data_IF_819514159235
#
_entry.id   IF_819514159235
#
_cell.length_a   1.000
_cell.length_b   1.000
_cell.length_c   1.000
_cell.angle_alpha   90.00
_cell.angle_beta   90.00
_cell.angle_gamma   90.00
#
_symmetry.space_group_name_H-M   'P 1'
#
loop_
_entity.id
_entity.type
_entity.pdbx_description
1 polymer ?
#
# COMPACT_ATOMS: atom_id res chain seq x y z
N UNK A 1 28.21 -24.10 3.64
CA UNK A 1 27.64 -22.80 2.43
C UNK A 1 28.23 -21.66 3.60
N UNK A 2 29.38 -20.93 2.32
CA UNK A 2 29.47 -19.71 3.09
C UNK A 2 28.73 -18.74 3.09
N UNK A 3 28.75 -17.64 3.54
CA UNK A 3 27.81 -16.36 3.84
C UNK A 3 27.34 -15.91 2.36
N UNK A 4 28.51 -15.53 1.24
CA UNK A 4 28.38 -15.55 -0.33
C UNK A 4 27.21 -16.04 -0.51
N UNK A 5 27.31 -17.38 -0.33
CA UNK A 5 26.28 -18.72 -1.22
C UNK A 5 24.95 -18.61 -1.15
N UNK A 6 24.61 -18.43 0.54
CA UNK A 6 23.18 -18.11 1.18
C UNK A 6 23.19 -16.62 0.72
N UNK A 7 23.83 -15.62 0.47
CA UNK A 7 23.53 -14.25 0.04
C UNK A 7 22.75 -14.20 -1.61
N UNK A 8 23.61 -15.28 -2.12
CA UNK A 8 23.57 -15.21 -3.18
C UNK A 8 21.85 -15.87 -4.15
N UNK A 9 21.78 -17.22 -3.12
CA UNK A 9 20.35 -17.64 -3.10
C UNK A 9 19.23 -16.54 -3.15
N UNK A 10 19.68 -16.42 -1.67
CA UNK A 10 18.32 -15.19 -1.19
C UNK A 10 18.03 -14.08 -2.14
N UNK A 11 19.26 -13.32 -2.55
CA UNK A 11 18.98 -12.69 -4.34
C UNK A 11 18.09 -13.15 -5.59
N UNK A 12 19.01 -14.63 -5.53
CA UNK A 12 18.19 -15.24 -6.64
C UNK A 12 17.01 -15.66 -6.01
N UNK A 13 16.51 -15.81 -5.23
CA UNK A 13 15.04 -16.21 -5.30
C UNK A 13 14.22 -15.24 -4.77
N UNK A 14 14.62 -13.96 -4.16
CA UNK A 14 13.93 -12.78 -4.10
C UNK A 14 13.99 -12.35 -5.77
N UNK A 15 14.89 -12.49 -6.77
CA UNK A 15 14.35 -11.58 -8.13
C UNK A 15 13.48 -12.95 -9.00
N UNK A 16 13.48 -13.77 -8.54
CA UNK A 16 12.63 -14.77 -9.08
C UNK A 16 11.12 -14.60 -8.72
N UNK A 17 10.86 -14.24 -7.48
CA UNK A 17 9.86 -13.65 -7.09
C UNK A 17 9.37 -12.08 -7.43
N UNK A 18 10.34 -11.83 -7.91
CA UNK A 18 9.58 -10.32 -8.12
C UNK A 18 9.46 -10.19 -10.11
N UNK A 19 9.88 -11.18 -10.34
CA UNK A 19 9.32 -11.51 -11.81
C UNK A 19 7.94 -11.99 -12.13
N UNK A 20 7.74 -12.83 -11.31
CA UNK A 20 6.43 -14.05 -10.88
C UNK A 20 4.97 -12.56 -9.92
N UNK A 21 5.69 -11.55 -9.93
CA UNK A 21 4.59 -10.23 -9.30
C UNK A 21 4.57 -9.31 -10.19
N UNK A 22 5.11 -9.15 -10.94
CA UNK A 22 5.13 -7.78 -11.70
C UNK A 22 4.33 -7.55 -13.61
N UNK A 23 3.62 -8.60 -12.87
CA UNK A 23 2.74 -9.33 -14.47
C UNK A 23 1.54 -7.77 -13.87
N UNK A 24 1.52 -6.87 -13.89
CA UNK A 24 0.68 -5.73 -13.69
C UNK A 24 -0.08 -4.84 -14.91
N UNK A 25 0.80 -5.53 -16.12
CA UNK A 25 0.33 -5.06 -17.08
C UNK A 25 0.47 -5.96 -18.59
N UNK A 26 0.29 -7.08 -18.00
CA UNK A 26 0.10 -8.10 -19.51
C UNK A 26 -1.29 -8.53 -19.38
N UNK A 27 -2.40 -7.95 -19.96
CA UNK A 27 -3.92 -8.33 -20.31
C UNK A 27 -3.54 -9.06 -21.73
N UNK A 28 -3.45 -10.10 -21.55
CA UNK A 28 -3.58 -10.96 -23.24
C UNK A 28 -4.19 -10.07 -24.04
N UNK A 29 -3.67 -10.11 -24.88
CA UNK A 29 -4.91 -9.28 -25.87
C UNK A 29 -5.76 -10.83 -25.96
N UNK A 30 -7.11 -10.52 -25.86
CA UNK A 30 -8.43 -11.40 -25.81
C UNK A 30 -8.45 -12.10 -27.00
N UNK A 31 -8.01 -13.46 -27.09
CA UNK A 31 -8.54 -13.81 -28.38
C UNK A 31 -9.62 -14.15 -28.70
N UNK A 32 -10.43 -13.04 -28.80
CA UNK A 32 -12.28 -13.02 -29.42
C UNK A 32 -12.96 -14.45 -28.41
N UNK A 33 -12.79 -14.97 -27.62
CA UNK A 33 -13.47 -16.03 -26.95
C UNK A 33 -14.49 -15.42 -25.70
N UNK A 34 -16.04 -15.35 -25.62
CA UNK A 34 -16.56 -15.57 -24.37
C UNK A 34 -16.40 -16.12 -23.16
N UNK A 35 -15.12 -15.71 -22.47
CA UNK A 35 -15.23 -15.51 -21.65
C UNK A 35 -15.89 -15.11 -20.64
N UNK A 36 -16.36 -14.86 -19.72
CA UNK A 36 -16.96 -14.16 -18.34
C UNK A 36 -16.05 -13.53 -17.60
N UNK A 37 -15.24 -13.04 -18.22
CA UNK A 37 -14.39 -11.93 -17.56
C UNK A 37 -14.96 -10.94 -16.49
N UNK A 38 -14.57 -11.40 -15.48
CA UNK A 38 -15.20 -10.97 -14.29
C UNK A 38 -14.89 -9.21 -14.38
N UNK A 39 -15.76 -8.48 -15.26
CA UNK A 39 -15.47 -7.00 -15.37
C UNK A 39 -15.10 -6.21 -14.18
N UNK A 40 -14.04 -5.69 -14.34
CA UNK A 40 -13.57 -4.99 -12.78
C UNK A 40 -14.68 -3.66 -12.94
N UNK A 41 -15.56 -3.69 -11.95
CA UNK A 41 -16.12 -2.60 -12.25
C UNK A 41 -15.71 -1.75 -10.58
N UNK A 42 -15.51 -0.63 -11.19
CA UNK A 42 -14.34 0.25 -10.40
C UNK A 42 -15.80 1.17 -10.27
N UNK A 43 -16.83 1.12 -8.96
CA UNK A 43 -17.82 1.94 -8.71
C UNK A 43 -16.99 3.36 -7.42
N UNK A 44 -17.92 4.39 -7.58
CA UNK A 44 -17.42 5.23 -5.63
C UNK A 44 -17.55 4.22 -4.34
N UNK A 45 -18.49 3.86 -4.61
CA UNK A 45 -18.37 2.58 -3.24
C UNK A 45 -17.60 1.35 -3.13
N UNK A 46 -16.87 1.10 -4.53
CA UNK A 46 -15.80 0.19 -4.63
C UNK A 46 -14.66 0.80 -4.17
N UNK A 47 -14.60 2.13 -4.29
CA UNK A 47 -13.18 2.61 -4.35
C UNK A 47 -13.35 3.36 -2.44
N UNK A 48 -14.31 3.87 -2.64
CA UNK A 48 -14.62 4.27 -0.75
C UNK A 48 -13.85 2.95 0.26
N UNK A 49 -14.19 1.72 -0.05
CA UNK A 49 -14.31 0.53 0.57
C UNK A 49 -12.93 0.52 0.61
N UNK A 50 -12.07 0.27 -1.13
CA UNK A 50 -10.62 0.44 -0.79
C UNK A 50 -9.67 1.50 -0.14
N UNK A 51 -10.41 2.46 0.10
CA UNK A 51 -9.97 3.08 0.92
C UNK A 51 -9.92 3.43 2.06
N UNK A 52 -10.69 2.81 2.97
CA UNK A 52 -11.28 2.34 4.59
C UNK A 52 -10.05 1.27 4.26
N UNK A 53 -10.31 -0.03 3.49
CA UNK A 53 -9.00 -1.12 4.01
C UNK A 53 -7.59 -0.57 4.25
N UNK A 54 -7.29 0.89 3.11
CA UNK A 54 -5.91 1.21 3.67
C UNK A 54 -5.70 2.05 4.85
N UNK A 55 -6.60 2.63 5.02
CA UNK A 55 -6.74 3.05 6.47
C UNK A 55 -6.99 1.97 7.92
N UNK A 56 -7.20 1.34 7.48
CA UNK A 56 -7.62 -0.29 8.08
C UNK A 56 -5.82 -0.04 8.35
N UNK A 57 -5.28 -0.99 7.27
CA UNK A 57 -3.68 -1.38 7.01
C UNK A 57 -3.01 -0.50 7.63
N UNK A 58 -3.06 1.23 7.41
CA UNK A 58 -2.33 1.97 8.50
C UNK A 58 -2.34 1.63 9.48
N UNK A 59 -3.65 1.52 10.44
CA UNK A 59 -3.70 1.60 11.72
C UNK A 59 -3.22 0.41 12.31
N UNK A 60 -3.24 -0.44 11.58
CA UNK A 60 -2.63 -1.88 12.03
C UNK A 60 -1.12 -2.08 11.82
N UNK A 61 -0.45 -1.19 10.82
CA UNK A 61 1.32 -1.13 10.51
C UNK A 61 1.31 -0.21 11.60
N UNK A 62 0.82 0.83 12.41
CA UNK A 62 1.41 1.76 13.69
C UNK A 62 1.10 1.56 14.57
N UNK A 63 -0.10 0.45 14.83
CA UNK A 63 0.01 -0.52 16.20
C UNK A 63 0.98 -1.44 16.04
N UNK A 64 1.24 -2.32 15.13
CA UNK A 64 2.38 -3.30 15.03
C UNK A 64 4.12 -2.30 15.36
N UNK A 65 4.12 -1.45 14.67
CA UNK A 65 5.53 -0.54 14.82
C UNK A 65 5.32 0.28 16.31
N UNK A 66 4.51 0.66 16.80
CA UNK A 66 4.81 0.87 18.39
C UNK A 66 4.65 0.20 19.59
N UNK A 67 4.56 -1.17 19.21
CA UNK A 67 4.88 -1.92 20.09
C UNK A 67 6.24 -2.39 19.98
N UNK A 68 6.63 -2.72 19.24
CA UNK A 68 8.15 -2.79 18.49
C UNK A 68 9.31 -1.52 18.48
N UNK A 69 9.19 -0.50 18.65
CA UNK A 69 9.16 0.55 19.26
C UNK A 69 9.25 1.04 20.82
N UNK A 70 8.37 0.56 21.03
CA UNK A 70 8.57 0.46 22.51
C UNK A 70 9.25 -0.59 23.40
N UNK A 71 9.27 -1.71 22.48
CA UNK A 71 9.86 -2.86 23.72
C UNK A 71 11.53 -2.65 22.66
N UNK A 72 11.89 -2.22 21.12
CA UNK A 72 12.93 -1.74 20.98
C UNK A 72 14.17 -1.02 21.76
N UNK A 73 13.14 0.16 22.28
CA UNK A 73 13.60 1.73 22.91
C UNK A 73 13.98 1.29 23.89
N UNK A 74 14.09 0.16 24.86
CA UNK A 74 14.44 -0.29 25.98
C UNK A 74 15.99 -0.20 26.03
N UNK A 75 16.52 -1.52 24.51
CA UNK A 75 17.59 -1.54 24.45
C UNK A 75 18.81 -0.50 24.55
N UNK A 76 18.48 0.64 24.04
CA UNK A 76 19.43 1.95 24.17
C UNK A 76 19.74 2.20 25.46
N UNK A 77 18.77 1.70 26.69
CA UNK A 77 19.51 2.09 28.11
C UNK A 77 20.53 1.23 28.27
N UNK A 78 20.22 -0.10 27.65
CA UNK A 78 21.26 -1.11 28.18
C UNK A 78 22.46 -1.25 27.08
N UNK A 79 22.23 -0.66 26.02
CA UNK A 79 24.13 -0.48 25.38
C UNK A 79 24.21 1.05 26.31
N UNK A 80 24.37 1.91 27.49
CA UNK A 80 25.01 2.99 27.93
C UNK A 80 26.30 3.08 28.38
N UNK A 81 27.13 3.48 27.74
CA UNK A 81 28.45 3.32 28.08
C UNK A 81 29.21 2.25 26.85
N UNK A 82 28.45 1.77 25.56
CA UNK A 82 28.98 1.05 24.83
C UNK A 82 29.27 2.23 23.59
N UNK A 83 29.94 2.26 22.66
CA UNK A 83 30.39 2.61 21.55
C UNK A 83 29.22 2.51 20.51
N UNK A 84 28.09 1.67 20.23
CA UNK A 84 27.01 1.43 19.86
C UNK A 84 26.13 2.06 20.63
N UNK A 85 25.52 2.63 21.45
CA UNK A 85 24.54 3.74 21.98
C UNK A 85 24.37 4.68 20.95
N UNK A 86 25.38 4.77 20.71
CA UNK A 86 24.55 6.54 20.01
C UNK A 86 24.30 5.88 18.44
N UNK A 87 25.21 5.09 17.60
CA UNK A 87 24.80 4.41 16.82
C UNK A 87 23.25 3.64 16.45
N UNK A 88 22.75 3.07 17.46
CA UNK A 88 21.11 2.88 17.94
C UNK A 88 20.49 3.90 17.67
N UNK A 89 20.82 4.67 18.92
CA UNK A 89 19.79 5.99 19.03
C UNK A 89 19.56 6.51 17.51
N UNK A 90 20.51 6.55 16.56
CA UNK A 90 20.27 7.02 15.47
C UNK A 90 19.94 6.22 14.18
N UNK A 91 20.25 4.80 14.73
CA UNK A 91 18.79 4.02 13.89
C UNK A 91 17.52 4.27 14.12
N UNK A 92 17.23 4.08 15.79
CA UNK A 92 15.85 4.34 15.97
C UNK A 92 14.90 5.70 15.39
N UNK A 93 15.68 6.87 15.62
CA UNK A 93 15.68 7.86 14.54
C UNK A 93 14.89 7.75 13.48
N UNK A 94 15.99 7.12 12.34
CA UNK A 94 15.81 6.69 11.37
C UNK A 94 14.75 6.20 11.01
N UNK A 95 14.48 4.85 11.57
CA UNK A 95 13.12 4.09 11.54
C UNK A 95 12.08 4.80 11.75
N UNK A 96 11.61 5.89 12.90
CA UNK A 96 11.02 6.34 13.29
C UNK A 96 10.72 7.09 11.77
N UNK A 97 11.63 7.96 11.08
CA UNK A 97 10.99 8.98 10.19
C UNK A 97 10.62 7.93 9.01
N UNK A 98 11.18 7.27 9.01
CA UNK A 98 10.59 6.32 7.74
C UNK A 98 9.03 5.25 7.95
N UNK A 99 8.67 4.96 9.16
CA UNK A 99 7.61 4.79 9.90
C UNK A 99 6.25 6.06 9.04
N UNK A 100 6.50 7.00 9.92
CA UNK A 100 5.79 8.47 9.99
C UNK A 100 5.80 8.50 8.24
N UNK A 101 6.62 8.38 7.94
CA UNK A 101 6.91 8.32 5.68
C UNK A 101 5.96 7.45 5.11
N UNK A 102 5.83 6.21 6.00
CA UNK A 102 5.18 5.40 5.14
C UNK A 102 3.46 5.63 5.60
N UNK A 103 3.40 5.92 6.20
CA UNK A 103 2.31 6.31 7.38
C UNK A 103 1.52 7.28 6.94
N UNK A 104 2.45 8.34 6.34
CA UNK A 104 1.77 9.48 5.48
C UNK A 104 0.91 8.67 3.75
N UNK A 105 2.32 8.04 3.05
CA UNK A 105 1.79 7.81 2.01
C UNK A 105 0.32 6.81 2.33
N UNK A 106 0.34 6.13 2.93
CA UNK A 106 -0.93 5.46 3.09
C UNK A 106 -2.36 5.87 3.29
N UNK A 107 -2.35 6.61 4.25
CA UNK A 107 -2.79 8.34 4.51
C UNK A 107 -3.25 9.06 3.67
N UNK A 108 -2.66 10.04 3.27
CA UNK A 108 -2.52 11.05 2.02
C UNK A 108 -2.49 10.47 0.61
N UNK A 109 -1.39 9.84 -0.08
CA UNK A 109 -1.50 9.04 -1.42
C UNK A 109 -2.62 7.92 -1.64
N UNK A 110 -2.51 7.03 -0.89
CA UNK A 110 -3.08 5.76 -1.17
C UNK A 110 -5.20 6.01 -0.69
N UNK A 111 -4.80 6.19 0.38
CA UNK A 111 -6.90 6.51 0.71
C UNK A 111 -6.98 7.59 0.05
N UNK A 112 -5.92 8.95 0.23
CA UNK A 112 -6.27 10.12 0.08
C UNK A 112 -6.62 9.93 -1.64
N UNK A 113 -6.09 9.85 -2.54
CA UNK A 113 -6.24 9.34 -4.15
C UNK A 113 -7.44 8.54 -4.12
N UNK A 114 -8.02 7.22 -3.71
CA UNK A 114 -8.96 6.50 -3.83
C UNK A 114 -10.13 7.25 -3.61
N UNK A 115 -10.26 8.27 -2.25
CA UNK A 115 -11.50 9.02 -1.83
C UNK A 115 -11.50 10.12 -3.12
N UNK A 116 -10.56 10.56 -3.48
CA UNK A 116 -10.41 11.76 -4.63
C UNK A 116 -11.63 10.99 -6.02
N UNK A 117 -11.00 10.04 -6.54
CA UNK A 117 -11.75 9.10 -7.41
C UNK A 117 -12.82 8.64 -7.07
N UNK A 118 -13.11 8.31 -6.13
CA UNK A 118 -14.82 8.05 -5.60
C UNK A 118 -15.50 9.13 -5.89
N UNK A 119 -14.98 10.14 -5.32
CA UNK A 119 -15.88 11.34 -5.68
C UNK A 119 -16.51 12.18 -7.15
N UNK A 120 -15.11 11.95 -7.51
CA UNK A 120 -15.41 12.09 -9.37
C UNK A 120 -16.41 10.90 -9.84
N UNK A 121 -15.87 9.81 -9.37
CA UNK A 121 -16.98 8.76 -10.13
C UNK A 121 -18.04 9.01 -9.84
N UNK A 122 -18.91 9.36 -8.28
CA UNK A 122 -19.87 10.17 -7.82
C UNK A 122 -20.45 10.86 -8.83
N UNK A 123 -19.84 12.04 -8.80
CA UNK A 123 -20.21 13.03 -9.43
C UNK A 123 -20.86 13.07 -11.23
N UNK A 124 -19.75 12.38 -11.78
CA UNK A 124 -20.31 11.63 -13.08
C UNK A 124 -21.32 11.15 -13.16
N UNK A 125 -21.94 9.73 -12.33
CA UNK A 125 -22.65 9.46 -12.43
C UNK A 125 -24.01 10.47 -12.36
N UNK A 126 -23.95 11.29 -11.18
CA UNK A 126 -25.12 12.01 -10.50
C UNK A 126 -25.37 12.72 -12.59
N UNK A 127 -24.44 13.53 -12.84
CA UNK A 127 -24.13 14.14 -13.61
C UNK A 127 -25.06 13.45 -15.56
N UNK A 128 -24.49 12.35 -15.20
CA UNK A 128 -25.40 11.01 -16.33
C UNK A 128 -26.89 10.87 -15.93
N UNK A 129 -26.90 10.46 -14.85
CA UNK A 129 -28.26 10.70 -14.26
C UNK A 129 -29.54 11.62 -14.36
N UNK A 130 -28.85 12.82 -14.03
CA UNK A 130 -29.41 14.23 -14.48
C UNK A 130 -29.70 14.68 -15.78
N UNK A 131 -28.80 14.46 -16.65
CA UNK A 131 -28.98 14.25 -18.83
C UNK A 131 -29.91 13.32 -18.94
N UNK A 132 -29.67 12.29 -18.43
CA UNK A 132 -30.94 11.04 -18.61
C UNK A 132 -32.32 11.11 -18.34
N UNK A 133 -32.43 12.48 -16.99
CA UNK A 133 -33.88 12.55 -16.69
C UNK A 133 -33.91 13.58 -17.62
N UNK A 134 -33.45 14.74 -18.38
CA UNK A 134 -33.57 15.54 -18.94
C UNK A 134 -34.12 15.10 -19.89
N UNK A 135 -33.71 14.24 -21.20
CA UNK A 135 -33.78 13.73 -22.09
C UNK A 135 -35.42 13.23 -22.10
N UNK A 136 -35.88 12.44 -21.18
CA UNK A 136 -36.86 11.49 -21.03
C UNK A 136 -38.52 12.81 -20.80
N UNK A 137 -37.58 13.74 -20.62
CA UNK A 137 -39.25 15.36 -20.27
C UNK A 137 -39.18 15.74 -21.34
N UNK A 138 -38.53 15.46 -23.02
CA UNK A 138 -38.87 16.07 -24.32
C UNK A 138 -39.65 15.15 -24.93
#
# INVERSE_FOLDING_TARGET
MSFDEMWGQARTTAAARQHSSMQLNHVPADPGGDSPGKKLVADAGFLRHRAKNADTARRDFVKVDDAASKETGQVAGSLKGFKSGPAFTTFMTRWRGQVDYVESLLKNDVAGALRTSANEYAAREQNEKARHSSERLK
#
